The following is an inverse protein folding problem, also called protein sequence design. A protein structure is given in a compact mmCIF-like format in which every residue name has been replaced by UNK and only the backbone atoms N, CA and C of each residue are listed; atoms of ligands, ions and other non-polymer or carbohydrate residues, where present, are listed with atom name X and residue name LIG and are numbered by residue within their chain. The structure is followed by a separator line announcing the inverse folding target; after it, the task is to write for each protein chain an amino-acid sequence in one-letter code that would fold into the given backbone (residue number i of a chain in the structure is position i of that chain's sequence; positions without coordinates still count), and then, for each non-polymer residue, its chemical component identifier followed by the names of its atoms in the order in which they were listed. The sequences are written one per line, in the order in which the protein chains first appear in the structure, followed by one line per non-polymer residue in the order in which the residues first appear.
data_IF_380373662264
#
_entry.id   IF_380373662264
#
_cell.length_a   1.000
_cell.length_b   1.000
_cell.length_c   1.000
_cell.angle_alpha   90.00
_cell.angle_beta   90.00
_cell.angle_gamma   90.00
#
_symmetry.space_group_name_H-M   'P 1'
#
loop_
_entity.id
_entity.type
_entity.pdbx_description
1 polymer ?
#
# COMPACT_ATOMS: atom_id res chain seq x y z
N UNK A 1 -2.34 8.13 -7.96
CA UNK A 1 -1.47 9.32 -7.51
C UNK A 1 -1.83 10.88 -7.05
N UNK A 2 -2.09 11.17 -6.28
CA UNK A 2 -1.95 12.91 -5.77
C UNK A 2 -0.66 13.58 -6.00
N UNK A 3 -0.93 14.43 -6.81
CA UNK A 3 0.62 14.86 -7.17
C UNK A 3 0.02 16.67 -7.19
N UNK A 4 1.30 17.33 -6.93
CA UNK A 4 1.28 18.78 -6.94
C UNK A 4 2.91 19.25 -7.80
N UNK A 5 3.38 20.27 -8.04
CA UNK A 5 4.21 20.62 -8.39
C UNK A 5 5.99 20.37 -7.31
N UNK A 6 4.70 20.85 -5.88
CA UNK A 6 6.23 20.42 -4.48
C UNK A 6 6.21 19.00 -4.06
N UNK A 7 4.79 18.63 -4.46
CA UNK A 7 4.92 17.06 -4.00
C UNK A 7 4.18 15.95 -4.01
N UNK A 8 4.34 14.54 -4.20
CA UNK A 8 3.80 13.16 -4.47
C UNK A 8 3.38 12.49 -3.41
N UNK A 9 1.66 12.08 -3.01
CA UNK A 9 1.57 10.64 -2.38
C UNK A 9 0.88 9.64 -3.14
N UNK A 10 1.93 9.07 -3.06
CA UNK A 10 1.80 7.48 -3.61
C UNK A 10 0.40 7.26 -3.30
N UNK A 11 -0.26 6.96 -3.52
CA UNK A 11 -1.87 6.64 -3.50
C UNK A 11 -2.01 5.12 -3.69
N UNK A 12 -1.00 4.37 -2.94
CA UNK A 12 -1.05 3.03 -2.61
C UNK A 12 -2.51 2.04 -2.57
N UNK A 13 -3.21 1.21 -2.85
CA UNK A 13 -5.07 0.54 -3.05
C UNK A 13 -4.65 0.32 -1.46
N UNK A 14 -6.03 -0.02 -1.03
CA UNK A 14 -6.09 -0.27 0.71
C UNK A 14 -5.52 0.15 1.76
N UNK A 15 -5.02 1.15 1.72
CA UNK A 15 -3.80 1.97 2.70
C UNK A 15 -4.39 3.19 3.27
N UNK A 16 -5.89 3.24 3.54
CA UNK A 16 -6.26 4.53 4.10
C UNK A 16 -6.24 5.81 2.54
N UNK A 17 -5.96 5.52 1.70
CA UNK A 17 -5.35 6.27 0.69
C UNK A 17 -6.93 7.17 0.16
N UNK A 18 -7.91 6.53 0.25
CA UNK A 18 -8.84 7.51 -0.41
C UNK A 18 -9.28 8.67 0.97
N UNK A 19 -9.10 8.22 2.35
CA UNK A 19 -9.47 9.03 2.94
C UNK A 19 -8.49 10.41 3.57
N UNK A 20 -6.51 10.06 3.28
CA UNK A 20 -5.72 10.29 3.04
C UNK A 20 -6.12 11.91 2.03
N UNK A 21 -6.58 10.91 1.07
CA UNK A 21 -6.78 11.73 -0.53
C UNK A 21 -7.67 13.18 0.25
N UNK A 22 -8.69 12.76 0.05
CA UNK A 22 -9.81 13.58 0.53
C UNK A 22 -8.65 14.87 1.45
N UNK A 23 -8.33 14.15 2.70
CA UNK A 23 -8.38 15.41 3.72
C UNK A 23 -6.95 16.24 3.07
N UNK A 24 -5.99 15.50 2.39
CA UNK A 24 -4.88 16.48 1.97
C UNK A 24 -5.50 17.30 0.85
N UNK A 25 -6.46 17.11 -0.19
CA UNK A 25 -6.70 18.39 -0.66
C UNK A 25 -7.75 19.55 -0.12
N UNK A 26 -7.82 19.00 1.32
CA UNK A 26 -8.45 20.25 2.04
C UNK A 26 -7.92 21.06 3.10
N UNK A 27 -6.87 20.38 3.23
CA UNK A 27 -5.97 20.86 3.77
C UNK A 27 -4.91 21.63 3.76
N UNK A 28 -4.46 21.43 2.39
CA UNK A 28 -2.97 22.01 1.71
C UNK A 28 -3.61 23.30 0.68
N UNK A 29 -3.37 23.97 1.67
CA UNK A 29 -3.75 25.50 0.61
C UNK A 29 -3.54 26.01 -0.67
N UNK A 30 -3.95 26.50 -1.48
CA UNK A 30 -3.37 26.59 -2.78
C UNK A 30 -2.91 25.64 -3.91
N UNK A 31 -2.86 24.44 -3.17
CA UNK A 31 -2.07 23.15 -3.90
C UNK A 31 -2.90 23.02 -5.42
N UNK A 32 -2.12 23.15 -6.62
CA UNK A 32 -2.24 22.89 -7.23
C UNK A 32 -2.60 21.23 -8.47
N UNK A 33 -3.56 20.13 -7.90
CA UNK A 33 -3.48 19.00 -8.17
C UNK A 33 -3.97 18.89 -9.39
N UNK A 34 -2.66 17.90 -10.03
CA UNK A 34 -2.44 17.20 -11.13
C UNK A 34 -3.29 16.01 -11.07
N UNK A 35 -4.09 15.59 -12.21
CA UNK A 35 -5.27 14.83 -13.00
C UNK A 35 -4.42 13.98 -13.36
N UNK A 36 -3.85 12.52 -11.87
CA UNK A 36 -2.67 11.10 -13.19
C UNK A 36 -3.56 10.03 -12.59
N UNK A 37 -3.31 8.78 -12.99
CA UNK A 37 -3.97 7.72 -12.84
C UNK A 37 -3.47 7.06 -11.86
N UNK A 38 -4.49 6.62 -10.92
CA UNK A 38 -4.54 6.07 -9.89
C UNK A 38 -3.34 4.96 -9.56
N UNK A 39 -2.59 4.86 -8.28
CA UNK A 39 -1.78 3.23 -8.34
C UNK A 39 -0.90 3.32 -9.72
N UNK A 40 -0.55 4.15 -10.87
CA UNK A 40 0.51 4.34 -11.29
C UNK A 40 1.70 3.95 -11.56
N UNK A 41 3.19 3.61 -11.93
CA UNK A 41 4.29 3.50 -11.62
C UNK A 41 4.73 5.27 -12.23
N UNK A 42 5.76 6.17 -11.35
CA UNK A 42 5.94 7.22 -12.00
C UNK A 42 7.32 6.83 -12.93
N UNK A 43 6.97 7.36 -14.26
CA UNK A 43 7.56 7.43 -15.53
C UNK A 43 9.01 7.29 -15.48
N UNK A 44 10.01 8.92 -14.59
CA UNK A 44 11.14 9.14 -14.35
C UNK A 44 11.09 9.52 -12.53
N UNK A 45 12.37 9.49 -12.22
CA UNK A 45 12.81 9.87 -10.60
C UNK A 45 12.59 11.28 -11.06
N UNK A 46 11.87 11.89 -9.77
CA UNK A 46 10.67 12.92 -9.07
C UNK A 46 12.04 13.45 -8.15
N UNK A 47 12.34 14.84 -7.90
CA UNK A 47 13.25 14.76 -6.56
C UNK A 47 12.12 15.91 -5.61
N UNK A 48 10.62 15.54 -5.92
CA UNK A 48 9.58 16.41 -4.80
C UNK A 48 9.81 15.14 -4.25
N UNK A 49 9.70 15.58 -2.50
CA UNK A 49 8.91 14.89 -2.12
C UNK A 49 7.58 13.82 -1.90
N UNK A 50 8.00 13.04 -0.96
CA UNK A 50 6.80 12.10 -1.08
C UNK A 50 6.09 11.28 0.24
N UNK A 51 5.17 11.03 -0.38
CA UNK A 51 3.93 10.53 0.99
C UNK A 51 3.75 8.95 0.76
N UNK A 52 3.93 7.94 1.40
CA UNK A 52 3.21 7.02 1.04
C UNK A 52 2.45 6.28 2.59
N UNK A 53 1.22 5.59 2.15
CA UNK A 53 0.07 5.20 3.28
C UNK A 53 0.43 3.49 3.08
N UNK A 54 1.10 3.30 4.18
CA UNK A 54 1.26 1.68 3.60
C UNK A 54 0.36 0.61 5.41
N UNK A 55 0.31 -0.39 5.33
CA UNK A 55 -0.61 -1.56 6.29
C UNK A 55 0.14 -2.25 6.33
N UNK A 56 -0.31 -3.08 7.58
CA UNK A 56 0.26 -4.21 7.74
C UNK A 56 -0.64 -5.68 7.11
N UNK A 57 0.42 -6.51 6.33
CA UNK A 57 -0.31 -7.45 5.05
C UNK A 57 -1.12 -8.04 5.40
N UNK A 58 -1.04 -8.47 6.50
CA UNK A 58 -2.86 -9.43 6.50
C UNK A 58 -4.06 -8.76 6.42
N UNK A 59 -3.89 -7.14 7.27
CA UNK A 59 -4.91 -6.43 7.05
C UNK A 59 -5.10 -5.78 5.32
N UNK A 60 -4.28 -5.72 4.94
CA UNK A 60 -4.16 -5.32 3.76
C UNK A 60 -5.01 -6.29 2.27
N UNK A 61 -4.60 -8.05 2.78
CA UNK A 61 -5.14 -8.88 1.97
C UNK A 61 -6.58 -8.93 2.16
N UNK A 62 -6.92 -8.79 3.63
CA UNK A 62 -7.75 -8.64 4.06
C UNK A 62 -9.05 -7.70 3.22
N UNK A 63 -8.74 -6.44 3.67
CA UNK A 63 -9.15 -5.39 3.35
C UNK A 63 -9.36 -5.59 1.76
N UNK A 64 -8.83 -5.53 0.77
CA UNK A 64 -8.44 -6.04 -0.60
C UNK A 64 -9.57 -7.60 -0.80
N UNK A 65 -9.31 -8.30 -0.14
CA UNK A 65 -10.35 -9.81 -0.11
C UNK A 65 -11.96 -9.26 0.00
N UNK A 66 -12.36 -8.61 1.26
CA UNK A 66 -13.88 -7.95 1.59
C UNK A 66 -13.92 -7.18 0.80
N UNK A 67 -13.43 -6.02 0.04
CA UNK A 67 -14.11 -5.27 -1.19
C UNK A 67 -14.35 -6.14 -2.26
N UNK A 68 -13.40 -7.39 -2.11
CA UNK A 68 -13.56 -7.62 -4.26
C UNK A 68 -15.10 -8.82 -3.34
N UNK A 69 -15.35 -9.45 -2.28
CA UNK A 69 -16.50 -10.05 -1.98
C UNK A 69 -18.06 -9.35 -2.11
N UNK A 70 -17.38 -7.86 -1.68
CA UNK A 70 -18.27 -6.32 -1.99
C UNK A 70 -18.99 -6.27 -3.17
N UNK A 71 -18.18 -7.20 -4.66
CA UNK A 71 -18.01 -7.35 -6.11
C UNK A 71 -17.24 -6.13 -6.35
N UNK A 72 -16.84 -5.40 -5.92
CA UNK A 72 -15.64 -3.93 -5.93
C UNK A 72 -14.68 -4.20 -6.12
N UNK A 73 -13.96 -3.28 -6.65
CA UNK A 73 -12.31 -3.32 -7.06
C UNK A 73 -11.87 -4.00 -8.40
N UNK A 74 -10.69 -3.21 -8.95
CA UNK A 74 -10.06 -3.37 -10.09
C UNK A 74 -9.33 -4.99 -9.89
N UNK A 75 -8.82 -5.27 -8.70
CA UNK A 75 -8.32 -6.78 -8.53
C UNK A 75 -9.38 -7.51 -8.83
N UNK A 76 -10.56 -7.82 -8.20
CA UNK A 76 -11.89 -8.20 -8.27
C UNK A 76 -12.21 -8.75 -9.34
N UNK A 77 -12.56 -7.42 -10.16
CA UNK A 77 -12.77 -7.56 -12.01
C UNK A 77 -12.05 -8.11 -12.64
N UNK A 78 -10.61 -8.23 -12.43
CA UNK A 78 -9.77 -8.75 -13.42
C UNK A 78 -9.66 -10.29 -12.52
N UNK A 79 -10.18 -10.49 -11.77
CA UNK A 79 -9.40 -11.97 -11.53
C UNK A 79 -10.33 -12.95 -11.32
N UNK A 80 -11.73 -12.33 -11.32
CA UNK A 80 -12.66 -13.02 -11.93
C UNK A 80 -12.90 -13.01 -13.56
N UNK A 81 -12.43 -12.04 -14.07
CA UNK A 81 -12.59 -12.27 -15.65
C UNK A 81 -11.39 -13.17 -16.15
N UNK A 82 -9.90 -13.26 -15.61
CA UNK A 82 -8.87 -13.92 -15.95
C UNK A 82 -8.81 -15.22 -15.01
N UNK A 83 -9.62 -15.65 -13.96
CA UNK A 83 -9.53 -16.84 -13.42
C UNK A 83 -10.57 -17.25 -13.08
N UNK A 84 -11.34 -17.57 -13.49
CA UNK A 84 -13.29 -17.43 -13.10
C UNK A 84 -13.26 -18.79 -11.77
N UNK A 85 -12.61 -19.90 -12.36
CA UNK A 85 -12.35 -20.94 -11.47
C UNK A 85 -11.76 -20.09 -9.71
N UNK A 86 -10.59 -20.10 -10.29
CA UNK A 86 -10.08 -19.51 -9.01
C UNK A 86 -10.86 -18.45 -8.15
N UNK A 87 -11.00 -17.88 -8.69
CA UNK A 87 -12.20 -16.25 -8.50
C UNK A 87 -13.46 -17.47 -7.72
N UNK A 88 -14.00 -17.94 -7.91
CA UNK A 88 -15.05 -18.76 -7.54
C UNK A 88 -15.11 -19.26 -6.24
N UNK A 89 -13.52 -19.89 -5.72
CA UNK A 89 -13.03 -20.45 -4.36
C UNK A 89 -13.06 -18.88 -4.05
N UNK A 90 -12.34 -18.38 -4.20
CA UNK A 90 -11.55 -16.73 -3.44
C UNK A 90 -13.24 -16.44 -3.01
N UNK A 91 -14.23 -16.21 -3.75
CA UNK A 91 -14.89 -15.14 -3.41
C UNK A 91 -16.25 -15.54 -3.02
N UNK A 92 -16.85 -17.14 -3.07
CA UNK A 92 -17.80 -17.62 -3.21
C UNK A 92 -18.38 -17.38 -1.93
N UNK A 93 -17.58 -17.42 -1.14
CA UNK A 93 -18.37 -16.85 0.66
C UNK A 93 -17.65 -16.04 1.37
N UNK A 94 -18.15 -15.94 2.79
CA UNK A 94 -17.57 -14.78 3.51
C UNK A 94 -16.96 -16.43 4.21
N UNK A 95 -16.10 -17.06 3.95
CA UNK A 95 -15.80 -18.12 4.92
C UNK A 95 -13.72 -18.16 5.16
N UNK A 96 -13.44 -18.70 5.66
CA UNK A 96 -11.83 -18.72 6.36
C UNK A 96 -11.36 -19.67 4.79
N UNK A 97 -12.17 -20.41 4.40
CA UNK A 97 -11.45 -21.41 3.00
C UNK A 97 -11.63 -20.59 2.29
N UNK A 98 -12.47 -19.53 1.58
CA UNK A 98 -12.33 -18.80 0.62
C UNK A 98 -11.38 -17.33 0.56
N UNK A 99 -11.30 -16.93 1.88
CA UNK A 99 -9.86 -16.05 2.05
C UNK A 99 -8.89 -17.14 1.96
N UNK A 100 -8.43 -18.00 2.38
CA UNK A 100 -7.19 -18.82 2.24
C UNK A 100 -7.33 -19.02 0.88
N UNK A 101 -8.42 -19.48 -0.09
CA UNK A 101 -7.92 -19.67 -1.43
C UNK A 101 -7.38 -18.10 -2.43
N UNK A 102 -7.93 -17.11 -1.37
CA UNK A 102 -7.34 -15.97 -2.33
C UNK A 102 -5.76 -15.31 -2.28
N UNK A 103 -5.46 -16.04 -0.48
CA UNK A 103 -4.42 -16.01 -0.09
C UNK A 103 -3.56 -16.25 -0.78
N UNK A 104 -3.56 -17.92 -1.11
CA UNK A 104 -2.84 -18.97 -2.01
C UNK A 104 -2.74 -17.99 -3.45
N UNK A 105 -3.51 -17.58 -4.22
CA UNK A 105 -3.44 -16.96 -5.76
C UNK A 105 -2.70 -15.63 -5.36
N UNK A 106 -3.11 -15.06 -4.41
CA UNK A 106 -2.37 -14.21 -4.10
C UNK A 106 -0.68 -13.66 -3.75
N UNK A 107 -0.76 -14.57 -3.05
CA UNK A 107 0.75 -14.60 -2.60
C UNK A 107 2.34 -15.17 -3.42
N UNK A 108 0.88 -16.46 -4.25
CA UNK A 108 1.48 -17.30 -4.76
C UNK A 108 1.58 -16.50 -6.44
N UNK A 109 1.03 -15.02 -6.89
CA UNK A 109 0.89 -14.58 -7.55
C UNK A 109 2.24 -14.42 -8.56
N UNK A 110 2.80 -15.40 -9.35
CA UNK A 110 3.80 -14.93 -10.70
C UNK A 110 3.13 -14.25 -11.90
N UNK A 111 2.92 -13.10 -12.06
CA UNK A 111 2.54 -12.52 -12.88
C UNK A 111 2.62 -13.43 -14.12
N UNK A 112 1.97 -14.24 -14.89
CA UNK A 112 1.84 -14.98 -15.44
C UNK A 112 1.00 -13.90 -17.04
N UNK A 113 1.87 -13.40 -17.65
CA UNK A 113 1.42 -12.98 -18.90
C UNK A 113 2.39 -12.77 -20.05
N UNK A 114 2.13 -13.93 -20.92
CA UNK A 114 3.59 -13.99 -21.93
C UNK A 114 3.55 -12.97 -22.69
N UNK A 115 4.34 -12.08 -22.24
CA UNK A 115 4.43 -10.87 -23.50
C UNK A 115 6.03 -10.30 -23.32
N UNK A 116 6.76 -10.71 -23.94
CA UNK A 116 8.07 -9.90 -24.76
C UNK A 116 8.91 -9.50 -24.38
N UNK A 117 9.14 -8.91 -22.80
CA UNK A 117 10.11 -7.86 -22.39
C UNK A 117 10.38 -7.98 -20.99
N UNK A 118 11.21 -9.13 -20.51
CA UNK A 118 11.69 -9.24 -19.46
C UNK A 118 12.47 -7.74 -18.33
N UNK A 119 12.78 -6.88 -19.50
CA UNK A 119 13.22 -5.63 -18.78
C UNK A 119 12.49 -4.77 -18.16
N UNK A 120 10.98 -4.61 -18.17
CA UNK A 120 10.56 -3.57 -18.03
C UNK A 120 9.38 -4.38 -16.53
N UNK A 121 9.42 -5.60 -16.25
CA UNK A 121 9.13 -5.75 -14.71
C UNK A 121 9.51 -6.14 -13.48
N UNK A 122 9.04 -6.26 -12.46
CA UNK A 122 9.67 -7.16 -11.08
C UNK A 122 9.90 -8.28 -11.48
N UNK A 123 10.68 -8.62 -10.27
CA UNK A 123 10.80 -10.12 -10.22
C UNK A 123 9.87 -11.24 -10.36
N UNK A 124 9.88 -11.85 -10.49
CA UNK A 124 8.61 -12.81 -10.82
C UNK A 124 7.87 -13.63 -10.04
N UNK A 125 8.29 -13.46 -8.63
CA UNK A 125 8.33 -14.60 -7.65
C UNK A 125 7.52 -13.58 -6.52
N UNK A 126 7.38 -11.74 -6.62
CA UNK A 126 6.86 -11.44 -5.53
C UNK A 126 5.22 -11.45 -5.23
N UNK A 127 4.65 -11.17 -4.05
CA UNK A 127 3.01 -11.01 -3.97
C UNK A 127 2.60 -9.95 -4.35
N UNK A 128 1.18 -10.13 -4.38
CA UNK A 128 0.26 -9.08 -5.24
C UNK A 128 0.65 -7.68 -4.42
N UNK A 129 0.61 -7.87 -2.98
CA UNK A 129 1.07 -6.30 -2.28
C UNK A 129 2.71 -5.84 -2.26
N UNK A 130 3.47 -6.54 -2.41
CA UNK A 130 4.64 -6.59 -3.02
C UNK A 130 5.09 -5.72 -4.14
N UNK A 131 4.42 -6.41 -5.13
CA UNK A 131 4.51 -6.28 -6.48
C UNK A 131 4.13 -4.49 -6.68
N UNK A 132 2.13 -4.13 -5.95
CA UNK A 132 2.03 -3.33 -5.96
C UNK A 132 2.88 -1.80 -5.70
N UNK A 133 3.41 -2.31 -4.47
CA UNK A 133 4.25 -1.14 -3.68
C UNK A 133 5.60 -0.89 -4.51
N UNK A 134 6.25 -1.65 -5.07
CA UNK A 134 7.41 -1.40 -5.60
C UNK A 134 7.15 -0.92 -7.36
N UNK A 135 6.11 -1.26 -7.77
CA UNK A 135 4.94 -0.04 -8.70
C UNK A 135 5.13 1.21 -8.64
N UNK A 136 4.91 1.87 -7.24
CA UNK A 136 4.90 2.83 -6.48
C UNK A 136 5.66 3.39 -6.37
N UNK A 137 6.76 2.69 -5.91
CA UNK A 137 8.26 3.48 -5.08
C UNK A 137 9.22 3.53 -6.59
N UNK A 138 9.52 2.40 -7.34
CA UNK A 138 10.21 2.14 -8.56
C UNK A 138 10.02 2.92 -9.32
N UNK A 139 10.49 3.99 -10.23
CA UNK A 139 10.38 4.76 -11.58
C UNK A 139 10.86 3.66 -12.14
N UNK A 140 9.92 3.68 -13.60
CA UNK A 140 9.76 3.12 -14.62
C UNK A 140 11.66 2.91 -15.43
N UNK A 141 12.27 3.89 -15.35
CA UNK A 141 13.49 4.25 -15.83
C UNK A 141 14.36 3.38 -14.77
N UNK A 142 14.48 3.39 -13.81
CA UNK A 142 14.96 2.57 -12.43
C UNK A 142 14.41 1.42 -12.38
N UNK A 143 14.11 0.84 -13.28
CA UNK A 143 13.46 -0.86 -13.03
C UNK A 143 14.55 -1.87 -13.66
N UNK A 144 15.77 -1.64 -14.63
CA UNK A 144 17.00 -2.45 -14.55
C UNK A 144 17.61 -2.25 -13.53
N UNK A 145 17.81 -1.49 -13.19
CA UNK A 145 19.25 -1.32 -11.90
C UNK A 145 18.44 -1.75 -10.48
N UNK A 146 17.13 -1.52 -10.63
CA UNK A 146 16.39 -2.09 -9.07
C UNK A 146 16.71 -3.43 -9.06
N UNK A 147 16.00 -4.11 -10.34
CA UNK A 147 15.80 -5.79 -10.99
C UNK A 147 17.56 -6.33 -10.68
N UNK A 148 18.64 -5.85 -11.34
CA UNK A 148 19.74 -5.63 -10.80
C UNK A 148 20.30 -5.72 -9.56
N UNK A 149 20.08 -5.05 -8.86
CA UNK A 149 20.45 -4.93 -7.26
C UNK A 149 19.54 -6.20 -6.66
N UNK A 150 18.38 -6.28 -7.32
CA UNK A 150 17.66 -7.26 -5.94
C UNK A 150 17.85 -8.70 -6.89
N UNK A 151 18.40 -9.19 -7.80
CA UNK A 151 18.79 -10.25 -8.44
C UNK A 151 17.55 -11.48 -8.11
N UNK A 152 16.51 -11.08 -8.02
CA UNK A 152 15.49 -12.76 -7.79
C UNK A 152 15.14 -12.59 -5.94
N UNK A 153 16.69 -12.18 -5.20
CA UNK A 153 16.17 -12.73 -3.84
C UNK A 153 15.40 -11.35 -3.13
N UNK A 154 14.09 -12.26 -2.84
CA UNK A 154 13.13 -10.81 -2.20
C UNK A 154 13.24 -10.95 -0.58
N UNK A 155 14.51 -11.52 0.01
CA UNK A 155 14.60 -11.16 1.04
C UNK A 155 14.32 -9.82 1.88
N UNK A 156 14.22 -9.98 3.58
CA UNK A 156 14.16 -8.49 3.73
C UNK A 156 16.02 -7.80 3.60
N UNK A 157 16.57 -8.10 3.94
CA UNK A 157 17.85 -7.66 3.79
C UNK A 157 18.33 -7.23 1.95
N UNK A 158 17.62 -8.09 1.65
CA UNK A 158 18.03 -7.64 -0.51
C UNK A 158 16.72 -6.57 -0.72
N UNK A 159 15.50 -6.58 -0.42
CA UNK A 159 14.70 -5.67 -0.28
C UNK A 159 14.90 -4.15 0.30
N UNK A 160 15.42 -4.25 1.56
CA UNK A 160 16.10 -3.25 2.56
C UNK A 160 17.57 -2.10 1.52
N UNK A 161 18.26 -3.36 1.24
CA UNK A 161 19.54 -2.80 0.11
C UNK A 161 18.93 -1.95 -1.00
N UNK A 162 18.03 -2.72 -1.53
CA UNK A 162 16.88 -2.34 -3.25
C UNK A 162 16.48 -0.83 -3.04
N UNK A 163 16.05 -0.97 -1.94
CA UNK A 163 14.83 -0.18 -1.73
C UNK A 163 14.96 1.26 -1.13
N UNK A 164 16.08 1.25 -0.45
CA UNK A 164 16.67 2.59 0.23
C UNK A 164 16.83 3.54 -0.45
N UNK A 165 17.33 4.04 -1.78
CA UNK A 165 17.39 5.05 -3.03
C UNK A 165 16.00 5.58 -2.95
N UNK A 166 14.75 4.66 -2.95
CA UNK A 166 13.71 4.94 -3.21
C UNK A 166 12.26 4.96 -2.42
N UNK A 167 13.29 5.36 -1.26
CA UNK A 167 11.72 5.64 0.20
C UNK A 167 11.45 6.75 0.27
N UNK A 168 10.24 7.06 0.31
CA UNK A 168 9.38 8.40 0.74
C UNK A 168 9.72 8.91 1.78
N UNK A 169 10.05 10.28 1.94
CA UNK A 169 10.13 11.02 2.83
C UNK A 169 9.33 10.63 4.20
N UNK A 170 7.95 10.48 3.77
CA UNK A 170 7.21 10.20 4.97
C UNK A 170 6.39 8.86 4.48
N UNK A 171 6.32 8.20 5.58
CA UNK A 171 5.79 6.59 5.47
C UNK A 171 4.28 7.16 6.69
N UNK A 172 3.46 6.85 6.32
CA UNK A 172 2.62 6.71 7.22
C UNK A 172 1.81 5.14 7.83
N UNK A 173 1.53 4.88 8.69
CA UNK A 173 0.93 3.78 8.99
C UNK A 173 -0.17 3.79 9.10
N UNK A 174 -1.34 2.69 8.61
CA UNK A 174 -2.79 2.93 8.48
C UNK A 174 -3.48 2.70 9.86
N UNK A 175 -2.55 1.94 10.30
CA UNK A 175 -3.03 1.79 11.81
C UNK A 175 -3.30 2.71 12.49
N UNK A 176 -2.25 3.71 12.37
CA UNK A 176 -1.89 4.94 13.60
C UNK A 176 -2.25 6.15 12.62
N UNK A 177 -2.62 6.30 11.16
CA UNK A 177 -2.73 7.13 10.05
C UNK A 177 -2.73 8.47 10.82
N UNK A 178 -3.56 9.07 11.50
CA UNK A 178 -4.11 10.29 11.83
C UNK A 178 -2.83 10.62 13.00
N UNK A 179 -2.43 9.58 13.80
CA UNK A 179 -1.18 9.90 14.83
C UNK A 179 0.10 10.23 13.88
N UNK A 180 0.12 9.39 13.84
CA UNK A 180 1.58 9.42 12.53
C UNK A 180 1.49 11.00 11.44
N UNK A 181 0.47 10.86 11.36
CA UNK A 181 0.52 12.90 10.25
C UNK A 181 0.33 13.86 11.54
N UNK A 182 -0.41 13.53 12.24
CA UNK A 182 0.25 14.77 13.34
C UNK A 182 1.51 14.89 14.07
N UNK A 183 2.52 13.74 14.21
CA UNK A 183 3.71 13.57 14.43
C UNK A 183 4.40 14.04 13.26
N UNK A 184 4.05 13.95 12.18
CA UNK A 184 5.13 14.77 10.98
C UNK A 184 4.51 15.52 10.58
N UNK A 185 3.45 15.92 11.00
CA UNK A 185 3.10 17.85 10.80
C UNK A 185 4.19 18.75 12.03
N UNK A 186 3.91 17.89 13.43
CA UNK A 186 4.31 19.07 14.43
C UNK A 186 5.64 18.63 14.66
N UNK A 187 6.53 17.74 13.73
CA UNK A 187 8.28 17.23 13.74
C UNK A 187 8.51 18.90 12.41
N UNK A 188 7.43 19.63 11.88
CA UNK A 188 7.54 20.40 10.49
C UNK A 188 8.11 19.12 9.33
N UNK A 189 8.52 17.67 9.68
CA UNK A 189 8.31 16.87 8.32
C UNK A 189 7.45 17.17 7.36
N UNK A 190 6.44 17.70 7.30
CA UNK A 190 5.39 18.02 6.58
C UNK A 190 5.15 19.30 5.92
N UNK A 191 6.17 20.35 6.11
CA UNK A 191 6.43 22.07 5.53
C UNK A 191 6.20 21.80 4.44
N UNK A 192 6.90 21.21 3.59
CA UNK A 192 6.28 21.11 1.87
C UNK A 192 4.79 20.89 1.64
N UNK A 193 3.71 20.61 2.56
CA UNK A 193 2.45 20.40 2.14
C UNK A 193 1.52 21.68 2.04
N UNK A 194 2.46 22.90 2.53
CA UNK A 194 2.31 24.41 3.29
C UNK A 194 0.52 23.91 3.89
N UNK A 195 0.60 23.43 4.47
CA UNK A 195 -0.81 22.99 5.76
C UNK A 195 -1.17 24.50 5.77
N UNK A 196 -2.68 24.62 5.65
CA UNK A 196 -3.34 25.50 5.98
C UNK A 196 -3.40 25.80 7.58
N UNK A 197 -3.09 27.25 8.61
CA UNK A 197 -3.28 27.50 10.27
C UNK A 197 -3.78 26.38 11.15
N UNK A 198 -5.21 26.18 10.65
CA UNK A 198 -6.30 25.43 11.10
C UNK A 198 -6.61 24.08 10.46
N UNK A 199 -5.53 23.33 9.82
CA UNK A 199 -6.02 22.06 9.43
C UNK A 199 -6.11 20.94 10.04
N UNK A 200 -5.80 20.87 11.78
CA UNK A 200 -6.38 19.86 12.72
C UNK A 200 -8.12 20.38 12.44
N UNK A 201 -8.68 21.51 12.28
CA UNK A 201 -10.10 21.16 12.02
C UNK A 201 -10.91 20.35 11.47
N UNK A 202 -9.98 20.70 9.83
CA UNK A 202 -10.90 19.81 8.70
C UNK A 202 -9.63 18.41 8.71
N UNK A 203 -8.58 18.12 9.97
CA UNK A 203 -8.27 16.58 9.85
C UNK A 203 -8.38 16.14 11.47
N UNK A 204 -9.14 16.31 12.09
CA UNK A 204 -8.93 15.82 13.50
C UNK A 204 -8.42 14.63 13.46
N UNK A 205 -7.45 14.21 15.14
CA UNK A 205 -7.18 13.17 15.54
C UNK A 205 -7.36 11.96 15.70
N UNK A 206 -8.96 12.53 16.31
CA UNK A 206 -9.71 11.07 16.57
C UNK A 206 -11.10 10.96 15.39
N UNK A 207 -10.67 11.88 14.22
CA UNK A 207 -11.53 11.30 12.79
C UNK A 207 -11.17 10.05 12.39
N UNK A 208 -13.12 9.31 12.17
CA UNK A 208 -12.85 7.94 12.15
C UNK A 208 -12.11 7.77 10.81
N UNK A 209 -11.38 6.49 10.59
CA UNK A 209 -11.68 5.91 8.91
C UNK A 209 -12.54 5.04 8.33
N UNK A 210 -13.68 5.70 8.08
CA UNK A 210 -14.75 4.85 7.50
C UNK A 210 -14.16 4.10 5.99
N UNK A 211 -14.00 2.44 6.63
CA UNK A 211 -14.14 1.69 5.30
C UNK A 211 -15.55 1.50 5.04
N UNK A 212 -15.27 1.23 3.62
CA UNK A 212 -16.57 0.87 2.82
C UNK A 212 -17.28 -0.40 3.01
N UNK A 213 -16.29 -1.31 2.89
CA UNK A 213 -16.49 -2.65 3.17
C UNK A 213 -17.35 -3.18 3.80
N UNK A 214 -18.32 -3.81 3.79
CA UNK A 214 -19.16 -4.50 4.70
C UNK A 214 -18.62 -5.59 6.02
N UNK A 215 -17.33 -6.38 5.42
CA UNK A 215 -16.68 -6.94 6.55
C UNK A 215 -15.49 -6.39 7.18
N UNK A 216 -14.96 -5.22 6.44
CA UNK A 216 -14.04 -4.63 6.75
C UNK A 216 -14.09 -3.52 7.31
N UNK A 217 -15.52 -3.03 7.38
CA UNK A 217 -16.44 -1.72 8.22
C UNK A 217 -16.01 -1.69 9.95
N UNK A 218 -15.53 -0.62 10.75
CA UNK A 218 -15.05 -0.39 12.14
C UNK A 218 -15.83 -1.23 12.73
N UNK A 219 -16.46 -1.96 13.24
CA UNK A 219 -17.09 -2.68 13.64
C UNK A 219 -16.57 -4.57 14.15
N UNK A 220 -15.87 -4.70 13.37
CA UNK A 220 -15.28 -5.84 13.34
C UNK A 220 -13.58 -6.09 14.31
N UNK A 221 -13.90 -6.43 15.24
CA UNK A 221 -12.53 -6.51 16.40
C UNK A 221 -11.06 -6.84 15.41
N UNK A 222 -10.28 -6.60 15.58
CA UNK A 222 -9.25 -7.18 14.73
C UNK A 222 -8.99 -8.47 15.21
N UNK A 223 -9.34 -9.17 15.68
CA UNK A 223 -9.70 -10.69 16.75
C UNK A 223 -9.87 -11.33 16.06
N UNK A 224 -10.87 -11.22 15.85
CA UNK A 224 -12.48 -11.64 14.83
C UNK A 224 -11.89 -11.70 13.23
N UNK A 225 -11.08 -10.65 12.84
CA UNK A 225 -10.58 -10.78 11.35
C UNK A 225 -9.13 -12.12 11.15
N UNK A 226 -8.89 -11.76 12.34
CA UNK A 226 -7.51 -12.79 12.68
C UNK A 226 -7.96 -14.13 12.35
N UNK A 227 -9.04 -14.64 13.14
CA UNK A 227 -9.41 -16.38 12.73
C UNK A 227 -9.42 -16.63 10.95
N UNK A 228 -9.55 -15.62 10.42
CA UNK A 228 -9.80 -16.04 8.89
C UNK A 228 -8.25 -16.94 8.44
N UNK A 229 -7.04 -16.00 8.95
CA UNK A 229 -5.87 -16.28 9.08
C UNK A 229 -5.57 -17.69 9.10
N UNK A 230 -4.76 -18.79 8.59
CA UNK A 230 -4.28 -20.23 9.48
C UNK A 230 -2.74 -19.79 9.27
N UNK A 231 -2.36 -20.90 10.26
CA UNK A 231 -0.53 -20.27 10.88
C UNK A 231 -0.12 -21.11 9.67
N UNK A 232 -0.53 -21.71 8.57
CA UNK A 232 0.16 -22.02 7.22
C UNK A 232 -0.24 -20.28 6.08
N UNK A 233 -0.99 -19.55 6.35
CA UNK A 233 -0.61 -18.22 5.78
C UNK A 233 -0.18 -17.05 6.41
N UNK A 234 -0.14 -17.01 8.00
CA UNK A 234 0.83 -16.21 8.43
C UNK A 234 1.90 -16.50 8.23
N UNK A 235 2.64 -17.44 8.32
CA UNK A 235 4.06 -17.78 7.85
C UNK A 235 4.17 -17.66 6.67
N UNK A 236 3.41 -17.38 5.20
CA UNK A 236 3.76 -17.45 4.26
C UNK A 236 4.01 -15.96 4.04
N UNK A 237 2.78 -15.12 4.56
CA UNK A 237 2.87 -13.81 4.61
C UNK A 237 4.15 -13.20 5.03
N UNK A 238 4.31 -13.57 6.17
CA UNK A 238 5.99 -13.57 6.71
C UNK A 238 6.96 -13.90 5.70
N UNK A 239 7.46 -14.61 5.21
CA UNK A 239 8.14 -14.59 4.04
C UNK A 239 8.05 -13.64 2.74
N UNK A 240 7.06 -13.46 2.56
CA UNK A 240 6.58 -13.18 1.30
C UNK A 240 6.36 -11.67 1.45
N UNK A 241 6.15 -11.05 2.29
CA UNK A 241 5.39 -10.01 2.05
C UNK A 241 6.85 -8.65 3.02
N UNK A 242 8.10 -9.22 2.51
CA UNK A 242 9.13 -8.36 3.42
C UNK A 242 8.75 -6.88 3.01
N UNK A 243 8.78 -6.83 1.76
CA UNK A 243 8.49 -5.12 1.32
C UNK A 243 7.50 -4.20 2.08
N UNK A 244 6.60 -4.91 2.51
CA UNK A 244 5.61 -4.05 3.73
C UNK A 244 6.31 -4.16 4.64
N UNK A 245 6.94 -5.33 5.23
CA UNK A 245 7.29 -5.06 6.53
C UNK A 245 8.56 -4.21 6.82
N UNK A 246 9.66 -4.36 5.98
CA UNK A 246 10.40 -3.14 5.53
C UNK A 246 9.59 -1.37 5.84
N UNK A 247 8.88 -1.46 4.78
CA UNK A 247 8.47 -0.07 5.11
C UNK A 247 7.49 0.34 6.69
N UNK A 248 7.14 -0.64 7.00
CA UNK A 248 6.36 -0.39 8.44
C UNK A 248 7.72 -0.09 9.34
N UNK A 249 8.35 -1.00 9.56
CA UNK A 249 9.92 -1.19 10.32
C UNK A 249 10.41 0.19 10.10
N UNK A 250 10.32 0.95 8.66
CA UNK A 250 10.94 2.20 8.48
C UNK A 250 10.48 3.52 8.85
N UNK A 251 9.00 3.03 9.05
CA UNK A 251 7.66 4.15 9.66
C UNK A 251 8.05 4.39 10.76
N UNK A 252 8.03 3.16 11.77
CA UNK A 252 8.05 2.96 13.21
C UNK A 252 9.62 3.96 13.99
N UNK A 253 10.38 3.52 13.18
CA UNK A 253 12.13 4.27 13.21
C UNK A 253 11.58 5.72 13.12
N UNK A 254 11.65 5.98 12.34
CA UNK A 254 11.32 7.42 11.60
C UNK A 254 10.32 8.16 12.19
N UNK A 255 8.76 7.64 13.05
CA UNK A 255 8.11 8.60 13.92
C UNK A 255 8.41 8.40 15.30
N UNK A 256 9.37 6.82 15.64
CA UNK A 256 10.31 7.18 17.33
C UNK A 256 11.33 8.44 17.29
N UNK A 257 11.75 8.48 16.00
CA UNK A 257 12.91 9.46 16.04
C UNK A 257 12.47 11.01 16.57
N UNK A 258 10.71 11.05 15.85
CA UNK A 258 10.63 12.65 16.07
C UNK A 258 9.90 12.47 17.72
N UNK A 259 9.96 11.96 18.37
CA UNK A 259 9.55 11.76 19.95
C UNK A 259 10.74 12.08 20.52
N UNK A 260 12.09 12.51 20.22
CA UNK A 260 13.21 12.66 20.94
C UNK A 260 13.98 13.76 20.30
#
# INVERSE_FOLDING_TARGET
MLRTADWTYLDLEKTGCSFLTRKLRRICEGAKFVKEKKHSRPKVVDSTPKILTIRQPFLWYFSLWSYGLDGCGKFFRSFTKLHPKSASLAYGSKSKDSFSYFLDFTLSHNLISPASNQNTRLPFSCDVYTSRILTMLVPAEKLPEFNGTISGNLSYDSIAKALNPFLPEVVIRTSTLNNDFYAYASSGRLSFLNLKSDWQEDFPLESEQRNVSSLSSSNTSLDKVQDYCSDYHRSLLAEKSHTASYLLDQAQVKIASLSN
#
